data_IF_096852590323
#
_entry.id   IF_096852590323
#
_cell.length_a   1.000
_cell.length_b   1.000
_cell.length_c   1.000
_cell.angle_alpha   90.00
_cell.angle_beta   90.00
_cell.angle_gamma   90.00
#
_symmetry.space_group_name_H-M   'P 1'
#
loop_
_entity.id
_entity.type
_entity.pdbx_description
1 polymer ?
#
# COMPACT_ATOMS: atom_id res chain seq x y z
N UNK A 1 3.35 -14.88 27.82
CA UNK A 1 2.77 -13.51 27.06
C UNK A 1 3.01 -13.57 25.42
N UNK A 2 2.00 -13.23 24.92
CA UNK A 2 1.62 -13.40 23.09
C UNK A 2 2.92 -12.76 22.72
N UNK A 3 3.16 -13.51 21.44
CA UNK A 3 4.53 -13.05 20.23
C UNK A 3 3.61 -11.51 19.51
N UNK A 4 2.61 -11.65 19.56
CA UNK A 4 2.05 -10.31 18.63
C UNK A 4 0.48 -9.90 19.44
N UNK A 5 0.47 -8.66 19.64
CA UNK A 5 -0.88 -8.25 19.82
C UNK A 5 -1.47 -7.03 19.14
N UNK A 6 -2.49 -8.12 18.64
CA UNK A 6 -3.20 -6.94 17.52
C UNK A 6 -4.38 -6.04 18.22
N UNK A 7 -4.46 -4.45 18.42
CA UNK A 7 -5.06 -3.67 18.59
C UNK A 7 -6.05 -3.74 17.79
N UNK A 8 -7.62 -4.26 17.92
CA UNK A 8 -8.61 -3.95 17.22
C UNK A 8 -9.73 -3.10 17.79
N UNK A 9 -9.36 -1.55 17.00
CA UNK A 9 -10.43 -0.22 17.39
C UNK A 9 -11.95 -1.06 16.85
N UNK A 10 -12.73 -0.29 17.83
CA UNK A 10 -14.05 -1.09 17.52
C UNK A 10 -14.94 0.22 17.42
N UNK A 11 -16.08 1.03 16.85
CA UNK A 11 -16.69 1.68 17.03
C UNK A 11 -17.92 1.39 15.90
N UNK A 12 -19.37 1.21 16.40
CA UNK A 12 -20.49 1.17 15.99
C UNK A 12 -20.20 0.57 14.75
N UNK A 13 -19.69 -1.22 14.98
CA UNK A 13 -19.04 -1.99 14.16
C UNK A 13 -20.00 -3.35 13.88
N UNK A 14 -20.65 -3.31 14.68
CA UNK A 14 -21.66 -4.72 14.29
C UNK A 14 -22.09 -5.46 13.17
N UNK A 15 -21.87 -4.53 12.03
CA UNK A 15 -22.16 -5.33 10.81
C UNK A 15 -20.56 -6.02 10.23
N UNK A 16 -19.59 -5.32 10.90
CA UNK A 16 -18.56 -5.43 9.71
C UNK A 16 -17.46 -6.64 11.19
N UNK A 17 -17.94 -6.42 12.59
CA UNK A 17 -16.48 -6.69 13.34
C UNK A 17 -16.47 -8.75 13.04
N UNK A 18 -17.70 -9.13 12.84
CA UNK A 18 -17.15 -10.40 12.41
C UNK A 18 -16.53 -11.07 11.91
N UNK A 19 -16.61 -10.65 10.76
CA UNK A 19 -15.76 -11.12 9.45
C UNK A 19 -14.41 -10.09 9.26
N UNK A 20 -14.27 -9.30 10.67
CA UNK A 20 -13.15 -8.97 10.90
C UNK A 20 -12.44 -9.94 12.15
N UNK A 21 -12.99 -10.39 13.06
CA UNK A 21 -11.97 -11.18 14.19
C UNK A 21 -11.93 -12.74 13.37
N UNK A 22 -13.40 -12.98 12.50
CA UNK A 22 -13.09 -14.37 12.25
C UNK A 22 -11.66 -14.58 11.02
N UNK A 23 -11.37 -13.93 10.41
CA UNK A 23 -9.97 -12.90 9.65
C UNK A 23 -9.20 -13.30 10.46
N UNK A 24 -9.36 -12.94 11.46
CA UNK A 24 -7.99 -12.38 12.28
C UNK A 24 -7.80 -14.01 13.19
N UNK A 25 -9.00 -14.60 13.50
CA UNK A 25 -8.86 -16.27 14.05
C UNK A 25 -7.87 -17.07 13.58
N UNK A 26 -8.14 -16.82 12.13
CA UNK A 26 -7.78 -18.03 10.66
C UNK A 26 -6.26 -17.52 10.45
N UNK A 27 -5.90 -16.68 11.06
CA UNK A 27 -4.04 -16.73 10.89
C UNK A 27 -3.52 -18.02 11.46
N UNK A 28 -2.52 -18.14 10.38
CA UNK A 28 -1.23 -19.28 10.52
C UNK A 28 -0.25 -19.18 11.74
N UNK A 29 -0.13 -17.86 12.48
CA UNK A 29 0.43 -17.68 13.29
C UNK A 29 -0.67 -17.46 15.07
N UNK A 30 -0.34 -18.67 15.74
CA UNK A 30 -1.08 -18.84 16.49
C UNK A 30 -1.08 -18.31 17.79
N UNK A 31 0.09 -17.79 18.31
CA UNK A 31 0.46 -16.80 19.57
C UNK A 31 0.63 -15.67 19.61
N UNK A 32 -0.69 -15.41 19.36
CA UNK A 32 -1.36 -13.65 19.33
C UNK A 32 -2.28 -13.47 19.96
N UNK A 33 -2.77 -12.35 20.68
CA UNK A 33 -3.91 -11.98 21.03
C UNK A 33 -4.99 -10.92 20.30
N UNK A 34 -5.94 -10.74 20.48
CA UNK A 34 -6.72 -9.63 19.50
C UNK A 34 -7.06 -8.99 21.14
N UNK A 35 -6.64 -7.32 21.23
CA UNK A 35 -7.10 -6.37 22.35
C UNK A 35 -8.48 -5.68 22.00
N UNK A 36 -9.78 -6.31 21.90
CA UNK A 36 -10.61 -5.15 21.41
C UNK A 36 -10.94 -3.87 22.12
N UNK A 37 -10.98 -2.47 21.43
CA UNK A 37 -10.50 -1.80 22.15
C UNK A 37 -12.50 -1.17 21.60
N UNK A 38 -13.18 -0.57 22.85
CA UNK A 38 -14.46 0.06 22.48
C UNK A 38 -14.51 1.27 22.79
N UNK A 39 -14.84 2.18 22.09
CA UNK A 39 -14.53 3.78 22.94
C UNK A 39 -16.01 4.12 22.97
N UNK A 40 -17.10 3.00 23.19
CA UNK A 40 -18.71 3.77 23.87
C UNK A 40 -19.80 3.54 22.87
N UNK A 41 -19.34 2.05 22.00
CA UNK A 41 -20.43 2.13 21.21
C UNK A 41 -21.50 2.12 21.98
N UNK A 42 -22.95 2.27 20.50
CA UNK A 42 -24.25 2.28 20.93
C UNK A 42 -25.30 1.55 20.04
N UNK A 43 -24.51 0.10 19.63
CA UNK A 43 -24.63 -0.79 19.20
C UNK A 43 -24.66 -2.12 19.13
N UNK A 44 -25.04 -3.05 18.59
CA UNK A 44 -24.31 -4.62 19.08
C UNK A 44 -23.02 -4.63 19.08
N UNK A 45 -22.04 -3.94 18.84
CA UNK A 45 -21.07 -4.40 18.89
C UNK A 45 -20.63 -5.01 20.23
N UNK A 46 -20.83 -4.50 21.75
CA UNK A 46 -19.81 -5.11 22.68
C UNK A 46 -20.34 -6.52 22.83
N UNK A 47 -21.94 -6.74 22.35
CA UNK A 47 -22.45 -8.14 22.76
C UNK A 47 -21.66 -8.78 21.67
N UNK A 48 -21.23 -8.45 20.31
CA UNK A 48 -20.60 -9.23 19.36
C UNK A 48 -19.12 -9.35 20.13
N UNK A 49 -18.48 -8.59 20.51
CA UNK A 49 -17.12 -8.77 20.92
C UNK A 49 -17.20 -9.71 22.09
N UNK A 50 -17.72 -9.99 22.92
CA UNK A 50 -17.78 -10.86 24.22
C UNK A 50 -18.12 -11.95 23.67
N UNK A 51 -19.16 -12.41 22.58
CA UNK A 51 -19.50 -13.70 22.44
C UNK A 51 -18.27 -14.19 21.68
N UNK A 52 -17.32 -13.43 20.99
CA UNK A 52 -16.09 -13.87 20.29
C UNK A 52 -14.89 -14.33 22.05
N UNK A 53 -15.00 -13.46 22.70
CA UNK A 53 -14.10 -13.47 23.52
C UNK A 53 -14.82 -15.02 24.41
N UNK A 54 -15.53 -15.26 24.57
CA UNK A 54 -16.24 -16.61 25.09
C UNK A 54 -15.75 -17.69 24.48
N UNK A 55 -15.93 -17.47 22.62
CA UNK A 55 -15.45 -18.54 22.20
C UNK A 55 -14.35 -18.76 22.05
N UNK A 56 -13.15 -18.15 21.94
CA UNK A 56 -11.69 -17.94 21.85
C UNK A 56 -10.97 -17.02 22.95
N UNK A 57 -9.82 -17.51 23.40
CA UNK A 57 -9.32 -17.14 24.62
C UNK A 57 -8.52 -15.82 24.08
N UNK A 58 -8.10 -15.64 22.61
CA UNK A 58 -7.57 -15.01 22.10
C UNK A 58 -7.97 -13.50 22.14
N UNK A 59 -9.29 -13.40 22.22
CA UNK A 59 -10.42 -12.00 22.00
C UNK A 59 -10.52 -11.73 22.96
N UNK A 60 -9.74 -10.62 23.97
CA UNK A 60 -9.79 -9.89 25.16
C UNK A 60 -10.44 -8.12 24.83
N UNK A 61 -11.66 -8.18 24.60
CA UNK A 61 -11.83 -6.86 25.59
C UNK A 61 -12.13 -5.92 26.54
N UNK A 62 -11.16 -4.78 26.21
CA UNK A 62 -11.26 -4.05 27.44
C UNK A 62 -12.19 -3.87 28.00
N UNK A 63 -12.20 -4.08 29.31
CA UNK A 63 -13.26 -3.53 30.66
C UNK A 63 -13.53 -2.06 30.61
N UNK A 64 -12.50 -1.40 30.12
CA UNK A 64 -13.19 -0.19 30.36
C UNK A 64 -12.82 0.86 29.16
N UNK A 65 -13.45 2.08 28.83
CA UNK A 65 -13.18 2.78 27.57
C UNK A 65 -12.38 3.62 28.08
N UNK A 66 -11.36 3.68 27.29
CA UNK A 66 -9.60 4.05 27.78
C UNK A 66 -9.73 5.50 26.76
N UNK A 67 -10.10 5.54 25.79
CA UNK A 67 -10.54 6.99 24.90
C UNK A 67 -11.72 7.30 24.49
N UNK A 68 -12.09 8.15 24.23
CA UNK A 68 -13.19 8.56 23.37
C UNK A 68 -12.58 8.97 21.94
N UNK A 69 -13.37 8.02 20.97
CA UNK A 69 -12.80 8.78 19.28
C UNK A 69 -13.32 10.15 18.95
N UNK A 70 -12.52 11.11 18.84
CA UNK A 70 -12.88 12.47 18.38
C UNK A 70 -12.95 11.91 16.73
N UNK A 71 -14.16 11.23 16.52
CA UNK A 71 -14.57 11.21 15.14
C UNK A 71 -15.91 11.86 14.86
N UNK A 72 -16.33 13.45 15.15
CA UNK A 72 -17.23 13.74 14.58
C UNK A 72 -17.41 14.32 13.50
N UNK A 73 -18.50 14.36 12.15
CA UNK A 73 -18.82 14.44 11.38
C UNK A 73 -18.37 15.83 10.73
N UNK A 74 -18.33 16.35 11.98
CA UNK A 74 -17.86 18.33 11.37
C UNK A 74 -16.44 17.89 11.31
N UNK A 75 -15.59 17.32 12.09
CA UNK A 75 -14.03 18.10 12.20
C UNK A 75 -13.71 18.01 11.33
N UNK A 76 -12.25 19.15 11.23
CA UNK A 76 -11.71 19.42 9.80
C UNK A 76 -11.35 18.31 9.07
N UNK A 77 -10.67 17.73 9.76
CA UNK A 77 -10.33 16.80 8.47
C UNK A 77 -11.21 15.63 7.55
N UNK A 78 -12.64 15.92 8.10
CA UNK A 78 -13.74 16.00 7.19
C UNK A 78 -14.68 16.63 6.39
N UNK A 79 -14.62 17.89 6.88
CA UNK A 79 -14.99 18.46 6.55
C UNK A 79 -14.26 19.86 5.30
N UNK A 80 -13.46 20.12 5.91
CA UNK A 80 -12.33 21.26 4.88
C UNK A 80 -11.47 20.37 4.03
N UNK A 81 -11.38 21.67 2.82
CA UNK A 81 -11.07 21.38 1.91
C UNK A 81 -9.48 20.88 1.68
N UNK A 82 -8.95 21.41 2.69
CA UNK A 82 -7.24 21.43 2.94
C UNK A 82 -6.96 19.96 3.25
N UNK A 83 -7.67 19.37 3.90
CA UNK A 83 -7.88 17.75 4.06
C UNK A 83 -8.49 16.53 2.78
N UNK A 84 -8.74 17.54 1.72
CA UNK A 84 -9.58 16.49 0.59
C UNK A 84 -8.33 15.68 0.25
N UNK A 85 -9.00 14.43 -0.50
CA UNK A 85 -8.28 13.03 -0.84
C UNK A 85 -6.60 13.66 -2.00
N UNK A 86 -7.18 14.67 -2.72
CA UNK A 86 -6.47 15.30 -3.88
C UNK A 86 -5.54 15.91 -3.06
N UNK A 87 -5.61 16.71 -2.31
CA UNK A 87 -4.21 17.37 -1.45
C UNK A 87 -3.43 16.20 -0.44
N UNK A 88 -3.80 15.52 -0.24
CA UNK A 88 -2.92 14.42 -0.06
C UNK A 88 -2.09 13.48 -0.68
N UNK A 89 -3.13 13.17 -1.96
CA UNK A 89 -2.43 12.71 -3.20
C UNK A 89 -1.06 13.81 -3.56
N UNK A 90 -1.34 14.73 -3.90
CA UNK A 90 -0.53 15.94 -4.54
C UNK A 90 0.51 16.06 -3.47
N UNK A 91 0.70 16.34 -1.95
CA UNK A 91 1.44 16.08 -0.82
C UNK A 91 2.11 15.03 -1.38
N UNK A 92 1.60 13.95 -1.35
CA UNK A 92 2.16 12.43 -1.29
C UNK A 92 3.20 12.26 -2.44
N UNK A 93 2.86 12.55 -3.83
CA UNK A 93 3.80 12.75 -4.89
C UNK A 93 4.76 13.97 -4.69
N UNK A 94 4.60 15.15 -4.07
CA UNK A 94 5.82 16.22 -4.23
C UNK A 94 6.83 15.13 -3.35
N UNK A 95 6.17 14.95 -2.01
CA UNK A 95 7.47 13.84 -0.82
C UNK A 95 8.22 12.70 -1.80
N UNK A 96 7.27 11.86 -2.50
CA UNK A 96 8.07 11.02 -3.18
C UNK A 96 9.04 11.13 -3.61
N UNK A 97 8.88 12.59 -5.10
CA UNK A 97 9.71 13.05 -5.73
C UNK A 97 10.84 13.55 -5.46
N UNK A 98 10.58 14.19 -4.27
CA UNK A 98 11.60 15.13 -3.10
C UNK A 98 12.19 14.22 -2.58
N UNK A 99 11.84 12.79 -2.04
CA UNK A 99 12.85 11.99 -1.37
C UNK A 99 13.45 10.41 -1.93
N UNK A 100 12.59 9.20 -2.10
CA UNK A 100 13.06 8.21 -2.53
C UNK A 100 13.07 7.84 -4.45
N UNK A 101 11.72 8.78 -4.83
CA UNK A 101 12.09 8.23 -6.50
C UNK A 101 13.21 10.17 -7.12
N UNK A 102 13.84 10.61 -6.36
CA UNK A 102 14.37 11.61 -6.45
C UNK A 102 15.74 11.05 -7.28
N UNK A 103 15.84 11.50 -8.83
CA UNK A 103 16.56 11.37 -9.74
C UNK A 103 16.29 9.66 -10.54
N UNK A 104 14.85 9.47 -9.74
CA UNK A 104 14.50 8.69 -10.64
C UNK A 104 13.88 8.59 -12.46
N UNK A 105 14.20 8.04 -13.25
CA UNK A 105 13.70 8.40 -14.61
C UNK A 105 12.24 8.26 -15.04
N UNK A 106 12.24 6.55 -14.29
CA UNK A 106 10.88 6.10 -14.46
C UNK A 106 10.37 5.16 -12.80
N UNK A 107 9.17 5.21 -12.51
CA UNK A 107 8.31 4.72 -11.53
C UNK A 107 7.39 3.51 -12.37
N UNK A 108 7.45 2.31 -11.49
CA UNK A 108 6.61 0.84 -11.48
C UNK A 108 5.76 1.05 -10.47
N UNK A 109 3.87 1.09 -10.26
CA UNK A 109 3.26 0.95 -9.49
C UNK A 109 2.71 -0.54 -9.09
N UNK A 110 3.05 -1.00 -8.11
CA UNK A 110 2.55 -1.86 -7.57
C UNK A 110 1.01 -1.52 -7.05
N UNK A 111 0.31 -0.74 -7.57
CA UNK A 111 -1.29 -1.14 -7.08
C UNK A 111 -2.01 -0.66 -8.61
N UNK A 112 -2.98 -1.07 -8.58
CA UNK A 112 -3.76 -0.77 -9.74
C UNK A 112 -5.72 0.11 -9.72
N UNK A 113 -5.77 0.39 -8.62
CA UNK A 113 -6.87 0.67 -7.92
C UNK A 113 -7.11 2.29 -8.08
N UNK A 114 -8.56 3.07 -7.90
CA UNK A 114 -8.50 4.30 -7.93
C UNK A 114 -7.59 5.24 -7.41
N UNK A 115 -7.09 5.15 -5.91
CA UNK A 115 -6.09 5.87 -5.30
C UNK A 115 -5.10 5.73 -5.89
N UNK A 116 -4.32 4.77 -6.83
CA UNK A 116 -3.17 4.43 -7.58
C UNK A 116 -3.40 5.06 -8.47
N UNK A 117 -4.51 5.20 -9.43
CA UNK A 117 -4.30 6.09 -10.45
C UNK A 117 -4.48 7.29 -10.31
N UNK A 118 -5.35 7.87 -9.10
CA UNK A 118 -4.89 9.32 -8.70
C UNK A 118 -3.79 9.49 -8.87
N UNK A 119 -3.07 9.06 -7.80
CA UNK A 119 -1.92 9.22 -7.53
C UNK A 119 -0.17 9.14 -9.04
N UNK A 120 -0.92 8.46 -9.73
CA UNK A 120 0.01 8.02 -11.14
C UNK A 120 -0.48 9.31 -11.64
N UNK A 121 -1.43 10.22 -11.69
CA UNK A 121 -1.39 11.14 -12.23
C UNK A 121 -0.82 12.33 -11.70
N UNK A 122 -1.07 12.58 -10.48
CA UNK A 122 -0.26 13.70 -9.55
C UNK A 122 1.39 13.26 -9.90
N UNK A 123 1.72 12.20 -9.94
CA UNK A 123 3.02 12.00 -10.31
C UNK A 123 3.77 12.42 -11.61
N UNK A 124 2.94 11.91 -12.48
CA UNK A 124 2.49 12.59 -13.72
C UNK A 124 2.75 14.30 -14.12
N UNK A 125 1.91 14.50 -13.37
CA UNK A 125 2.09 16.28 -13.41
C UNK A 125 3.41 16.83 -13.26
N UNK A 126 3.65 16.15 -11.94
CA UNK A 126 5.05 16.94 -11.57
C UNK A 126 5.99 16.56 -12.83
N UNK A 127 5.94 15.61 -13.48
CA UNK A 127 7.17 15.60 -14.37
C UNK A 127 7.54 13.84 -14.25
N UNK A 128 6.98 13.16 -13.35
CA UNK A 128 7.66 11.03 -12.41
C UNK A 128 7.19 10.67 -14.50
N UNK A 129 7.94 9.59 -14.95
CA UNK A 129 7.56 8.74 -15.94
C UNK A 129 6.88 7.20 -15.39
N UNK A 130 5.56 7.05 -15.42
CA UNK A 130 4.97 6.22 -15.08
C UNK A 130 5.50 4.94 -15.93
N UNK A 131 6.24 3.83 -15.80
CA UNK A 131 6.09 2.99 -17.12
C UNK A 131 5.62 2.14 -16.91
N UNK A 132 5.26 1.35 -16.01
CA UNK A 132 3.63 0.13 -15.95
C UNK A 132 3.32 0.55 -14.39
N UNK A 133 1.96 -0.10 -14.82
CA UNK A 133 1.56 -0.79 -12.92
C UNK A 133 1.22 -1.94 -13.39
N UNK A 134 1.74 -2.63 -12.06
CA UNK A 134 1.59 -4.45 -11.38
C UNK A 134 0.28 -4.42 -11.21
N UNK A 135 -0.45 -5.20 -11.45
CA UNK A 135 -1.69 -5.98 -10.96
C UNK A 135 -1.59 -7.71 -10.71
N UNK A 136 -2.22 -8.30 -9.62
CA UNK A 136 -2.65 -9.39 -9.32
C UNK A 136 -4.02 -10.20 -10.15
N UNK A 137 -5.04 -9.24 -10.62
CA UNK A 137 -5.59 -9.73 -11.30
C UNK A 137 -5.27 -10.04 -12.64
N UNK A 138 -5.52 -11.34 -13.31
CA UNK A 138 -5.15 -11.52 -14.56
C UNK A 138 -5.99 -11.05 -15.60
N UNK A 139 -7.64 -10.64 -15.43
CA UNK A 139 -8.39 -9.51 -16.43
C UNK A 139 -7.65 -8.36 -16.75
N UNK A 140 -6.60 -8.27 -16.19
CA UNK A 140 -6.31 -6.47 -16.20
C UNK A 140 -4.84 -6.74 -17.25
N UNK A 141 -4.49 -7.77 -17.49
CA UNK A 141 -3.12 -7.64 -18.23
C UNK A 141 -3.43 -7.44 -19.32
N UNK A 142 -2.01 -7.03 -20.23
CA UNK A 142 -1.96 -6.58 -21.55
C UNK A 142 -3.26 -5.35 -21.58
N UNK A 143 -3.85 -4.48 -20.54
CA UNK A 143 -4.44 -3.41 -21.14
C UNK A 143 -3.36 -2.14 -20.91
N UNK A 144 -3.94 -1.12 -20.98
CA UNK A 144 -3.18 0.08 -20.48
C UNK A 144 -3.97 0.88 -19.09
N UNK A 145 -3.15 1.96 -18.69
CA UNK A 145 -3.90 2.87 -17.93
C UNK A 145 -2.89 3.84 -18.04
N UNK A 146 -3.55 5.06 -18.12
CA UNK A 146 -2.95 6.45 -18.17
C UNK A 146 -1.94 6.90 -19.52
N UNK A 147 -1.93 5.44 -20.44
CA UNK A 147 -0.99 5.27 -20.99
C UNK A 147 0.30 4.12 -20.67
N UNK A 148 0.65 3.78 -19.91
CA UNK A 148 1.44 2.56 -19.15
C UNK A 148 0.47 1.20 -19.15
N UNK A 149 1.44 -0.07 -19.51
CA UNK A 149 0.54 -1.21 -19.56
C UNK A 149 0.49 -1.67 -18.04
N UNK A 150 -0.61 -2.49 -17.86
CA UNK A 150 -1.16 -3.45 -16.98
C UNK A 150 -0.09 -4.46 -17.26
N UNK A 151 0.90 -5.01 -15.39
CA UNK A 151 1.93 -6.12 -16.11
C UNK A 151 1.71 -7.13 -15.10
N UNK A 152 1.63 -8.30 -15.13
CA UNK A 152 1.71 -9.17 -13.79
C UNK A 152 2.86 -8.89 -13.03
N UNK A 153 2.63 -9.55 -11.53
CA UNK A 153 3.63 -9.06 -10.18
C UNK A 153 4.99 -9.82 -10.75
N UNK A 154 4.77 -11.11 -11.78
CA UNK A 154 5.53 -12.23 -12.07
C UNK A 154 6.99 -12.08 -12.33
N UNK A 155 6.85 -10.37 -13.55
CA UNK A 155 7.87 -9.81 -13.97
C UNK A 155 8.88 -9.39 -13.06
N UNK A 156 8.57 -8.96 -11.66
CA UNK A 156 9.42 -8.69 -10.41
C UNK A 156 10.47 -9.71 -10.62
N UNK A 157 9.96 -10.69 -10.37
CA UNK A 157 10.71 -12.30 -9.98
C UNK A 157 11.84 -12.76 -11.48
N UNK A 158 11.61 -12.50 -12.59
CA UNK A 158 12.08 -12.88 -13.27
C UNK A 158 13.47 -11.54 -13.30
N UNK A 159 13.41 -10.28 -12.82
CA UNK A 159 14.40 -9.12 -13.19
C UNK A 159 15.66 -9.52 -11.78
N UNK A 160 15.05 -10.12 -10.78
CA UNK A 160 16.01 -10.82 -9.61
C UNK A 160 16.91 -11.78 -9.72
N UNK A 161 16.72 -12.95 -10.66
CA UNK A 161 17.11 -14.20 -10.85
C UNK A 161 18.11 -13.79 -12.38
N UNK A 162 18.75 -12.41 -12.59
CA UNK A 162 19.99 -12.56 -13.72
C UNK A 162 20.99 -12.47 -12.69
N UNK A 163 21.93 -13.07 -12.72
CA UNK A 163 23.11 -12.73 -11.98
C UNK A 163 23.73 -10.97 -12.77
N UNK A 164 23.88 -10.54 -12.01
CA UNK A 164 24.47 -9.32 -12.48
C UNK A 164 26.21 -9.50 -13.09
N UNK A 165 25.89 -9.29 -14.45
CA UNK A 165 26.92 -9.44 -15.52
C UNK A 165 28.42 -8.52 -15.03
N UNK A 166 29.38 -8.63 -14.28
CA UNK A 166 30.22 -7.99 -13.98
C UNK A 166 30.82 -7.38 -15.45
N UNK A 167 30.45 -6.18 -15.79
CA UNK A 167 31.14 -5.23 -16.59
C UNK A 167 32.74 -4.88 -15.86
N UNK A 168 33.69 -5.25 -16.47
CA UNK A 168 35.21 -4.36 -16.10
C UNK A 168 34.88 -3.75 -16.83
N UNK A 169 34.76 -2.45 -16.90
CA UNK A 169 35.43 -1.33 -17.79
C UNK A 169 36.46 -1.29 -18.12
N UNK A 170 36.97 -1.52 -19.26
CA UNK A 170 38.21 -0.76 -19.67
C UNK A 170 37.65 0.68 -20.22
N UNK A 171 38.23 1.72 -19.81
CA UNK A 171 37.99 3.35 -20.28
C UNK A 171 38.80 3.11 -21.67
N UNK A 172 38.26 3.87 -22.75
CA UNK A 172 39.24 4.46 -23.88
C UNK A 172 38.09 5.10 -25.08
N UNK A 173 38.13 6.30 -25.00
CA UNK A 173 37.85 7.18 -25.62
C UNK A 173 37.79 7.10 -27.16
N UNK A 174 36.44 8.41 -27.61
CA UNK A 174 36.26 8.06 -28.99
C UNK A 174 34.65 8.12 -29.50
N UNK A 175 34.17 8.95 -30.09
CA UNK A 175 33.24 9.12 -30.80
C UNK A 175 33.26 9.96 -32.40
N UNK A 176 32.54 10.03 -33.16
CA UNK A 176 31.01 9.32 -33.35
C UNK A 176 30.75 8.61 -34.59
N UNK A 177 29.99 7.86 -34.77
CA UNK A 177 28.39 7.46 -35.44
C UNK A 177 27.91 6.55 -36.20
N UNK A 178 26.70 6.65 -36.17
CA UNK A 178 25.67 5.96 -37.21
C UNK A 178 24.98 5.40 -36.26
N UNK A 179 23.21 5.49 -36.08
CA UNK A 179 22.14 4.68 -36.17
C UNK A 179 22.36 2.99 -35.86
N UNK A 180 21.77 2.44 -34.83
CA UNK A 180 21.35 1.39 -35.19
C UNK A 180 20.09 1.11 -33.91
N UNK A 181 18.70 0.91 -33.91
CA UNK A 181 18.13 0.66 -32.91
C UNK A 181 18.47 0.19 -31.53
N UNK A 182 17.77 1.21 -30.23
CA UNK A 182 17.73 0.80 -29.49
C UNK A 182 16.61 -0.23 -28.64
N UNK A 183 17.16 -1.71 -28.18
CA UNK A 183 16.10 -2.27 -27.41
C UNK A 183 15.76 -1.05 -26.59
N UNK A 184 14.48 -1.65 -25.95
CA UNK A 184 14.11 -0.92 -24.78
C UNK A 184 14.88 -1.36 -23.41
N UNK A 185 15.54 0.25 -22.80
CA UNK A 185 16.49 0.53 -21.61
C UNK A 185 15.93 -1.14 -20.35
N UNK A 186 16.99 -0.99 -20.14
CA UNK A 186 17.31 -1.89 -18.48
C UNK A 186 16.55 -1.30 -17.61
N UNK A 187 15.97 -2.24 -17.13
CA UNK A 187 14.86 -1.39 -15.41
C UNK A 187 15.90 -1.88 -14.72
N UNK A 188 16.88 -0.92 -13.93
CA UNK A 188 17.27 -1.00 -13.12
C UNK A 188 16.32 -0.23 -11.52
N UNK A 189 15.84 -1.57 -10.85
CA UNK A 189 15.54 -1.48 -9.51
C UNK A 189 16.62 -0.76 -8.68
N UNK A 190 16.43 0.32 -8.14
CA UNK A 190 17.14 0.75 -6.86
C UNK A 190 16.84 -0.57 -5.39
N UNK A 191 18.45 -1.07 -5.40
CA UNK A 191 17.89 -1.70 -3.87
C UNK A 191 18.20 -0.76 -3.30
N UNK A 192 16.89 -0.52 -1.89
CA UNK A 192 17.18 0.07 -0.56
C UNK A 192 17.83 -1.14 -0.20
N UNK A 193 19.04 -1.05 0.80
CA UNK A 193 19.64 -1.27 1.73
C UNK A 193 19.07 -1.02 2.84
#
# INVERSE_FOLDING_TARGET
MPLVSVLLPVHNASATLGAALDSLLAQSLPDFEVVALDDGTSDGTPALVQAYAQRDARVRPLPQVLLHWRDDPARATRTDARYAVENFLRAKAHYLLAGPLHNRERVIMWVAGQMARCLAEHLQRAGAQVAAFLHVNPQKYGTQLHGAPILPTTILRAACSQPAAADSGGCSCGRPARHHSQPPGRLELARDN
#
